data_IF_814446084544
#
_entry.id   IF_814446084544
#
_cell.length_a   1.000
_cell.length_b   1.000
_cell.length_c   1.000
_cell.angle_alpha   90.00
_cell.angle_beta   90.00
_cell.angle_gamma   90.00
#
_symmetry.space_group_name_H-M   'P 1'
#
loop_
_entity.id
_entity.type
_entity.pdbx_description
1 polymer ?
#
# COMPACT_ATOMS: atom_id res chain seq x y z
N UNK A 1 3.13 9.42 -10.99
CA UNK A 1 3.79 9.63 -11.99
C UNK A 1 2.48 9.64 -12.57
N UNK A 2 2.85 9.06 -13.73
CA UNK A 2 1.97 8.90 -14.71
C UNK A 2 0.78 8.07 -14.73
N UNK A 3 1.22 6.92 -14.01
CA UNK A 3 0.40 5.44 -14.42
C UNK A 3 0.42 5.14 -13.34
N UNK A 4 0.82 5.46 -11.98
CA UNK A 4 0.81 4.86 -10.70
C UNK A 4 1.10 6.45 -9.50
N UNK A 5 0.37 6.20 -8.66
CA UNK A 5 0.80 7.43 -7.78
C UNK A 5 1.75 6.98 -6.55
N UNK A 6 2.98 7.65 -6.35
CA UNK A 6 3.50 7.33 -5.24
C UNK A 6 3.03 7.13 -4.21
N UNK A 7 3.90 7.06 -2.78
CA UNK A 7 3.77 6.33 -1.41
C UNK A 7 2.86 7.80 -1.10
N UNK A 8 1.76 7.85 -0.52
CA UNK A 8 1.64 8.95 0.41
C UNK A 8 1.19 8.74 1.92
N UNK A 9 1.89 9.65 2.99
CA UNK A 9 1.52 9.45 4.22
C UNK A 9 0.20 10.74 4.30
N UNK A 10 -0.55 10.30 5.14
CA UNK A 10 -1.59 11.05 6.15
C UNK A 10 -1.75 10.72 7.49
N UNK A 11 -2.40 11.37 8.42
CA UNK A 11 -3.00 11.02 9.63
C UNK A 11 -3.52 9.70 10.36
N UNK A 12 -3.34 8.78 8.60
CA UNK A 12 -4.26 7.65 9.38
C UNK A 12 -3.00 6.27 9.29
N UNK A 13 -2.25 6.69 8.04
CA UNK A 13 -0.85 6.31 7.68
C UNK A 13 -0.41 6.12 6.33
N UNK A 14 -0.29 4.93 5.27
CA UNK A 14 0.51 5.07 4.24
C UNK A 14 -0.38 4.47 2.97
N UNK A 15 -0.60 5.14 2.30
CA UNK A 15 -1.07 4.98 0.84
C UNK A 15 -0.49 4.39 -0.54
N UNK A 16 -0.38 3.31 -1.19
CA UNK A 16 0.19 3.37 -2.66
C UNK A 16 -0.85 2.90 -3.28
N UNK A 17 -0.12 2.51 -4.31
CA UNK A 17 -0.93 2.71 -5.62
C UNK A 17 0.30 1.41 -6.56
N UNK A 18 -0.48 0.07 -6.87
CA UNK A 18 -0.09 -0.94 -7.60
C UNK A 18 -0.28 -1.27 -8.64
N UNK A 19 0.75 -1.76 -9.71
CA UNK A 19 -0.09 -2.71 -10.65
C UNK A 19 0.42 -4.06 -10.88
N UNK A 20 -0.15 -5.27 -10.90
CA UNK A 20 -0.02 -6.25 -10.84
C UNK A 20 -0.24 -7.31 -12.05
N UNK A 21 0.13 -7.48 -12.53
CA UNK A 21 0.09 -8.57 -14.09
C UNK A 21 0.83 -10.20 -13.91
N UNK A 22 -0.46 -10.78 -14.45
CA UNK A 22 0.19 -12.29 -14.90
C UNK A 22 -0.42 -12.69 -16.27
N UNK A 23 0.75 -13.44 -16.60
CA UNK A 23 0.78 -13.84 -18.12
C UNK A 23 0.05 -15.24 -18.28
N UNK A 24 0.26 -15.95 -17.64
CA UNK A 24 -0.38 -17.09 -17.79
C UNK A 24 -2.44 -16.61 -17.61
N UNK A 25 -2.90 -16.09 -16.63
CA UNK A 25 -4.11 -15.95 -16.60
C UNK A 25 -4.25 -14.65 -17.12
N UNK A 26 -3.47 -13.82 -17.90
CA UNK A 26 -3.86 -12.28 -18.89
C UNK A 26 -4.29 -11.26 -17.70
N UNK A 27 -4.30 -11.79 -16.64
CA UNK A 27 -5.01 -10.74 -15.37
C UNK A 27 -4.25 -9.63 -15.39
N UNK A 28 -4.79 -8.40 -15.28
CA UNK A 28 -4.20 -6.81 -14.84
C UNK A 28 -4.76 -6.71 -13.52
N UNK A 29 -4.17 -5.68 -12.67
CA UNK A 29 -4.65 -5.70 -11.75
C UNK A 29 -4.21 -4.09 -11.32
N UNK A 30 -5.00 -3.49 -11.00
CA UNK A 30 -4.73 -1.97 -10.15
C UNK A 30 -5.29 -1.99 -8.71
N UNK A 31 -4.20 -2.02 -7.69
CA UNK A 31 -4.42 -2.18 -6.52
C UNK A 31 -4.59 -0.78 -6.06
N UNK A 32 -5.23 -0.74 -5.07
CA UNK A 32 -4.98 0.56 -3.76
C UNK A 32 -5.32 0.30 -2.57
N UNK A 33 -4.14 0.26 -1.74
CA UNK A 33 -3.63 -0.22 -0.56
C UNK A 33 -3.80 1.09 0.60
N UNK A 34 -4.51 0.72 1.72
CA UNK A 34 -4.45 2.01 2.81
C UNK A 34 -3.58 0.85 4.07
N UNK A 35 -2.14 1.76 4.09
CA UNK A 35 -1.72 0.62 5.54
C UNK A 35 -1.65 1.78 6.95
N UNK A 36 -2.65 1.08 7.68
CA UNK A 36 -3.24 1.51 9.10
C UNK A 36 -1.80 1.34 10.19
N UNK A 37 -1.21 2.57 10.29
CA UNK A 37 0.13 2.43 11.12
C UNK A 37 -0.19 1.82 12.65
N UNK A 38 -1.40 2.74 12.76
CA UNK A 38 -2.13 2.29 14.60
C UNK A 38 -2.04 0.86 14.79
N UNK A 39 -2.71 0.23 13.20
CA UNK A 39 -2.80 -1.29 13.81
C UNK A 39 -1.63 -2.06 13.71
N UNK A 40 -0.53 -1.31 13.23
CA UNK A 40 0.64 -2.19 12.93
C UNK A 40 1.52 -1.82 14.17
N UNK A 41 1.19 -0.65 14.95
CA UNK A 41 1.92 -0.45 16.81
C UNK A 41 1.76 -1.57 17.34
N UNK A 42 0.00 -2.26 17.38
CA UNK A 42 -0.18 -2.98 17.89
C UNK A 42 0.26 -4.60 18.08
N UNK A 43 0.77 -4.83 17.05
CA UNK A 43 1.55 -5.88 17.21
C UNK A 43 3.07 -5.94 16.80
N UNK A 44 3.21 -4.76 16.73
CA UNK A 44 5.23 -4.80 16.32
C UNK A 44 6.07 -4.59 17.54
N UNK A 45 7.31 -5.04 17.50
CA UNK A 45 8.13 -4.84 18.41
C UNK A 45 8.87 -4.08 18.31
N UNK A 46 8.66 -2.99 17.39
CA UNK A 46 9.51 -1.47 17.16
C UNK A 46 8.43 -0.41 17.26
N UNK A 47 8.91 0.38 17.92
CA UNK A 47 7.85 2.15 18.45
C UNK A 47 8.03 2.44 16.85
N UNK A 48 6.73 3.24 16.66
CA UNK A 48 6.48 4.20 15.31
C UNK A 48 5.60 5.24 15.89
N UNK A 49 5.79 5.49 17.47
CA UNK A 49 5.26 7.19 17.66
C UNK A 49 6.28 8.22 16.96
#
# INVERSE_FOLDING_TARGET
GQLLRGVRFDHRGARTQSLVMRSRSGTVRFIDARHRVRKLQEFSAIDYT
#
